data_IF_512351030821
#
_entry.id   IF_512351030821
#
_cell.length_a   1.000
_cell.length_b   1.000
_cell.length_c   1.000
_cell.angle_alpha   90.00
_cell.angle_beta   90.00
_cell.angle_gamma   90.00
#
_symmetry.space_group_name_H-M   'P 1'
#
loop_
_entity.id
_entity.type
_entity.pdbx_description
1 polymer ?
#
# COMPACT_ATOMS: atom_id res chain seq x y z
N UNK A 1 -5.12 13.82 12.40
CA UNK A 1 -4.46 12.32 11.86
C UNK A 1 -6.19 12.00 12.43
N UNK A 2 -7.20 12.09 13.01
CA UNK A 2 -8.48 11.18 13.07
C UNK A 2 -9.02 11.43 11.85
N UNK A 3 -9.54 10.01 10.89
CA UNK A 3 -9.74 10.00 10.01
C UNK A 3 -9.40 10.02 8.45
N UNK A 4 -7.80 10.45 9.14
CA UNK A 4 -7.21 10.78 7.82
C UNK A 4 -6.33 9.23 7.07
N UNK A 5 -6.43 8.91 6.20
CA UNK A 5 -5.16 8.08 5.62
C UNK A 5 -4.11 8.31 4.88
N UNK A 6 -3.13 8.16 4.91
CA UNK A 6 -2.01 8.65 3.46
C UNK A 6 -1.86 7.07 2.70
N UNK A 7 -2.04 7.30 1.21
CA UNK A 7 -2.12 6.63 0.66
C UNK A 7 -0.29 6.47 -0.19
N UNK A 8 0.58 6.10 0.59
CA UNK A 8 2.20 5.76 -0.29
C UNK A 8 2.02 4.95 -1.15
N UNK A 9 2.18 5.53 -2.22
CA UNK A 9 2.31 4.71 -3.75
C UNK A 9 3.46 4.67 -4.50
N UNK A 10 4.11 3.56 -5.24
CA UNK A 10 5.08 3.79 -6.23
C UNK A 10 4.22 3.48 -7.19
N UNK A 11 4.41 4.41 -8.27
CA UNK A 11 3.37 3.89 -9.82
C UNK A 11 4.25 3.42 -10.82
N UNK A 12 5.61 2.65 -10.88
CA UNK A 12 6.65 2.22 -11.59
C UNK A 12 5.16 1.24 -12.80
N UNK A 13 4.78 0.41 -12.00
CA UNK A 13 3.85 -0.66 -12.92
C UNK A 13 2.43 0.45 -12.86
N UNK A 14 2.53 1.73 -13.86
CA UNK A 14 1.09 2.13 -13.75
C UNK A 14 -0.32 1.95 -13.91
N UNK A 15 -0.57 0.94 -14.79
CA UNK A 15 -1.34 0.55 -14.74
C UNK A 15 -2.25 -0.47 -13.81
N UNK A 16 -1.37 -1.32 -13.16
CA UNK A 16 -1.25 -2.00 -12.20
C UNK A 16 -1.69 -1.02 -10.63
N UNK A 17 -0.74 0.16 -10.55
CA UNK A 17 -1.11 1.15 -9.43
C UNK A 17 -2.62 1.71 -10.05
N UNK A 18 -2.85 2.02 -10.80
CA UNK A 18 -3.93 2.78 -11.24
C UNK A 18 -5.28 1.79 -10.78
N UNK A 19 -5.15 0.13 -11.37
CA UNK A 19 -6.30 -0.35 -10.57
C UNK A 19 -6.24 -0.38 -9.23
N UNK A 20 -5.09 -0.45 -8.69
CA UNK A 20 -5.13 -0.58 -7.09
C UNK A 20 -5.27 0.66 -6.21
N UNK A 21 -5.21 1.81 -7.01
CA UNK A 21 -5.80 2.95 -6.47
C UNK A 21 -6.96 2.86 -6.28
N UNK A 22 -7.54 2.86 -7.90
CA UNK A 22 -9.29 2.89 -8.17
C UNK A 22 -10.12 1.72 -7.35
N UNK A 23 -9.38 0.36 -6.91
CA UNK A 23 -10.17 -0.12 -5.99
C UNK A 23 -10.15 0.33 -4.66
N UNK A 24 -8.85 0.76 -4.28
CA UNK A 24 -9.14 1.51 -3.11
C UNK A 24 -9.93 2.58 -2.78
N UNK A 25 -9.69 3.82 -3.39
CA UNK A 25 -10.75 4.64 -3.27
C UNK A 25 -12.11 4.09 -3.45
N UNK A 26 -12.68 3.42 -4.36
CA UNK A 26 -14.31 3.14 -4.60
C UNK A 26 -14.48 2.19 -3.21
N UNK A 27 -13.57 1.16 -2.29
CA UNK A 27 -13.96 0.52 -1.06
C UNK A 27 -13.57 1.35 0.55
N UNK A 28 -12.80 2.58 0.07
CA UNK A 28 -13.02 3.06 1.39
C UNK A 28 -14.02 3.61 1.63
N UNK A 29 -14.00 3.79 3.06
CA UNK A 29 -15.24 4.52 3.81
C UNK A 29 -14.96 6.01 3.60
N UNK A 30 -16.65 6.47 3.08
CA UNK A 30 -16.47 7.87 2.57
C UNK A 30 -16.19 9.08 4.15
N UNK A 31 -16.18 8.24 5.59
CA UNK A 31 -15.45 9.28 6.55
C UNK A 31 -13.78 9.58 6.59
N UNK A 32 -13.28 8.57 5.94
CA UNK A 32 -11.28 8.83 5.39
C UNK A 32 -11.55 10.24 4.57
N UNK A 33 -10.44 10.88 5.07
CA UNK A 33 -9.81 11.86 4.57
C UNK A 33 -8.83 11.04 3.67
N UNK A 34 -8.64 10.90 2.06
CA UNK A 34 -7.48 10.26 2.01
C UNK A 34 -6.67 11.18 1.20
N UNK A 35 -4.66 11.35 1.37
CA UNK A 35 -3.95 12.03 0.67
C UNK A 35 -3.30 10.99 0.01
N UNK A 36 -2.66 10.96 -1.07
CA UNK A 36 -1.67 10.41 -1.99
C UNK A 36 -0.64 11.34 -2.01
N UNK A 37 0.16 10.03 -1.86
CA UNK A 37 1.81 10.54 -1.99
C UNK A 37 2.75 9.36 -2.79
N UNK A 38 3.19 10.00 -3.63
CA UNK A 38 3.75 9.43 -4.82
C UNK A 38 5.00 9.47 -4.29
N UNK A 39 6.14 7.91 -4.74
CA UNK A 39 7.18 7.79 -4.61
C UNK A 39 7.68 7.41 -5.70
N UNK A 40 9.20 7.26 -5.95
CA UNK A 40 9.38 6.64 -6.85
C UNK A 40 9.80 5.01 -7.42
N UNK A 41 10.02 4.69 -5.88
CA UNK A 41 9.32 2.49 -6.31
C UNK A 41 9.55 2.61 -4.65
N UNK A 42 9.25 1.10 -4.94
CA UNK A 42 8.52 0.50 -3.24
C UNK A 42 10.11 0.66 -2.50
N UNK A 43 11.29 0.75 -2.77
CA UNK A 43 12.23 0.92 -2.14
C UNK A 43 11.56 2.54 -0.85
N UNK A 44 11.50 3.25 -1.74
CA UNK A 44 11.07 4.65 -1.09
C UNK A 44 9.78 4.59 0.48
N UNK A 45 9.24 3.72 -0.12
CA UNK A 45 7.98 3.68 0.58
C UNK A 45 8.25 3.98 2.31
N UNK A 46 8.79 2.94 2.83
CA UNK A 46 9.20 3.16 4.10
C UNK A 46 9.39 4.56 4.55
N UNK A 47 10.62 4.99 3.95
CA UNK A 47 11.10 6.55 4.57
C UNK A 47 9.66 7.58 4.20
N UNK A 48 8.98 7.05 3.15
CA UNK A 48 8.14 8.67 3.47
C UNK A 48 6.99 7.92 4.09
N UNK A 49 6.81 6.80 4.62
CA UNK A 49 5.79 6.24 5.50
C UNK A 49 6.29 7.03 6.96
N UNK A 50 7.63 6.91 7.02
CA UNK A 50 8.28 7.21 8.44
C UNK A 50 8.16 8.90 8.68
N UNK A 51 8.52 9.58 7.78
CA UNK A 51 8.51 10.95 7.16
C UNK A 51 6.95 11.26 7.86
N UNK A 52 6.15 10.85 7.57
CA UNK A 52 4.38 11.12 7.33
C UNK A 52 4.17 10.63 8.70
N UNK A 53 4.92 10.41 10.10
CA UNK A 53 3.89 9.28 11.43
C UNK A 53 3.18 10.83 12.07
N UNK A 54 4.20 11.62 12.07
CA UNK A 54 3.49 13.15 12.80
C UNK A 54 2.55 13.45 12.56
N UNK A 55 1.58 13.45 11.09
CA UNK A 55 0.64 13.86 10.38
C UNK A 55 -0.30 13.08 10.83
N UNK A 56 -0.08 11.61 10.25
CA UNK A 56 -0.66 10.46 10.10
C UNK A 56 -0.35 9.64 11.02
N UNK A 57 -1.90 8.56 11.28
CA UNK A 57 -1.29 7.28 12.15
C UNK A 57 -2.12 6.00 11.05
N UNK A 58 -2.76 6.57 10.06
CA UNK A 58 -3.35 5.32 8.91
C UNK A 58 -3.22 5.54 7.88
N UNK A 59 -2.43 4.36 7.29
CA UNK A 59 -1.66 4.47 6.11
C UNK A 59 -1.93 2.95 5.25
N UNK A 60 -2.17 3.22 3.62
CA UNK A 60 -1.78 2.17 2.76
C UNK A 60 -0.59 2.19 2.19
N UNK A 61 0.29 1.10 1.96
CA UNK A 61 1.34 1.07 1.62
C UNK A 61 1.13 0.63 -0.21
N UNK A 62 1.09 1.43 -1.39
CA UNK A 62 1.14 0.43 -2.39
C UNK A 62 2.21 0.62 -3.33
N UNK A 63 2.42 -0.54 -3.94
CA UNK A 63 3.56 -0.78 -4.87
C UNK A 63 3.48 -2.01 -5.35
N UNK A 64 4.36 -2.81 -6.58
CA UNK A 64 4.93 -4.03 -7.24
C UNK A 64 6.06 -4.33 -7.37
N UNK A 65 6.38 -5.70 -6.68
CA UNK A 65 7.81 -6.19 -6.87
C UNK A 65 7.18 -7.49 -7.74
N UNK A 66 7.77 -7.23 -8.83
CA UNK A 66 8.08 -8.58 -9.67
C UNK A 66 9.49 -9.39 -9.56
N UNK A 67 8.66 -10.67 -9.44
CA UNK A 67 9.85 -11.55 -9.51
C UNK A 67 10.93 -11.38 -10.39
N UNK A 68 12.30 -11.34 -11.48
CA UNK A 68 12.61 -11.21 -12.34
C UNK A 68 13.18 -10.23 -13.02
N UNK A 69 12.21 -8.98 -12.28
CA UNK A 69 12.27 -7.79 -12.96
C UNK A 69 13.32 -6.80 -11.88
N UNK A 70 13.70 -7.82 -10.81
CA UNK A 70 14.81 -7.19 -9.62
C UNK A 70 15.31 -8.65 -9.40
N UNK A 71 16.72 -8.38 -9.18
CA UNK A 71 17.99 -9.54 -8.95
C UNK A 71 17.59 -9.69 -7.43
N UNK A 72 16.74 -8.92 -6.70
CA UNK A 72 17.04 -8.92 -5.26
C UNK A 72 15.60 -8.75 -5.04
N UNK A 73 14.46 -9.65 -5.31
CA UNK A 73 13.45 -9.57 -5.07
C UNK A 73 13.05 -10.04 -3.92
N UNK A 74 13.50 -11.18 -3.55
CA UNK A 74 13.15 -11.75 -1.78
C UNK A 74 13.63 -10.72 -0.97
N UNK A 75 14.85 -10.06 -1.10
CA UNK A 75 15.39 -9.34 0.04
C UNK A 75 14.62 -7.97 -0.20
N UNK A 76 14.61 -7.64 -1.19
CA UNK A 76 13.41 -6.28 -1.29
C UNK A 76 12.31 -6.66 -0.66
N UNK A 77 11.28 -7.63 -1.22
CA UNK A 77 10.07 -8.26 -0.74
C UNK A 77 10.15 -8.39 1.00
N UNK A 78 10.67 -9.21 1.22
CA UNK A 78 11.18 -9.36 2.88
C UNK A 78 11.12 -8.09 3.78
N UNK A 79 12.07 -7.38 3.56
CA UNK A 79 12.40 -6.44 3.55
C UNK A 79 11.77 -5.03 3.79
N UNK A 80 10.52 -4.87 3.04
CA UNK A 80 9.61 -3.95 2.84
C UNK A 80 8.68 -4.57 3.75
N UNK A 81 8.01 -5.84 3.64
CA UNK A 81 7.06 -6.32 4.84
C UNK A 81 7.68 -6.22 5.94
N UNK A 82 8.76 -6.23 6.31
CA UNK A 82 9.22 -6.60 8.13
C UNK A 82 9.16 -4.87 8.21
N UNK A 83 9.42 -3.91 7.54
CA UNK A 83 9.33 -2.81 8.00
C UNK A 83 8.32 -2.11 8.05
N UNK A 84 7.37 -2.62 7.48
CA UNK A 84 6.07 -2.18 7.57
C UNK A 84 5.35 -2.41 8.92
N UNK A 85 5.64 -3.78 8.96
CA UNK A 85 5.37 -4.40 10.56
C UNK A 85 6.36 -3.85 11.60
N UNK A 86 7.31 -3.48 11.38
CA UNK A 86 8.02 -2.62 12.24
C UNK A 86 7.50 -1.25 12.90
N UNK A 87 7.34 -0.89 12.06
CA UNK A 87 6.56 0.90 11.82
C UNK A 87 5.31 0.55 12.34
N UNK A 88 4.13 -0.18 12.26
CA UNK A 88 3.36 -0.65 12.80
C UNK A 88 3.89 -1.11 14.50
N UNK A 89 4.61 -1.38 14.97
CA UNK A 89 4.48 -2.24 15.98
C UNK A 89 5.19 -0.62 16.87
N UNK A 90 6.36 -0.43 16.48
CA UNK A 90 7.47 0.67 17.20
C UNK A 90 6.62 2.06 17.46
N UNK A 91 5.69 2.36 16.30
CA UNK A 91 4.83 4.03 16.13
C UNK A 91 3.91 3.99 16.50
N UNK A 92 3.03 3.25 16.57
CA UNK A 92 1.83 2.47 16.89
C UNK A 92 0.85 3.34 15.52
N UNK A 93 0.74 2.94 14.66
CA UNK A 93 0.21 3.35 13.28
C UNK A 93 -0.01 2.41 12.39
N UNK A 94 -1.30 2.22 11.97
CA UNK A 94 -1.53 0.97 11.14
C UNK A 94 -1.27 1.70 9.45
N UNK A 95 -0.69 0.54 9.24
CA UNK A 95 -0.59 0.25 7.61
C UNK A 95 -1.30 -0.49 7.15
N UNK A 96 -2.15 -0.41 5.89
CA UNK A 96 -2.59 -1.57 4.99
C UNK A 96 -1.41 -2.15 4.09
N UNK A 97 -1.47 -2.85 4.07
CA UNK A 97 -0.46 -3.44 3.02
C UNK A 97 -0.63 -4.36 1.61
N UNK A 98 -0.31 -3.39 0.74
CA UNK A 98 -0.45 -3.42 -0.90
C UNK A 98 0.37 -3.14 -1.31
N UNK A 99 1.24 -3.88 -1.12
CA UNK A 99 2.45 -3.98 -1.56
C UNK A 99 2.52 -5.70 -2.48
N UNK A 100 2.49 -5.84 -3.63
CA UNK A 100 1.93 -6.90 -4.40
C UNK A 100 3.57 -7.44 -4.40
N UNK A 101 3.86 -8.75 -4.25
CA UNK A 101 4.88 -9.40 -4.39
C UNK A 101 4.67 -10.63 -4.99
N UNK A 102 4.27 -10.43 -6.43
CA UNK A 102 4.52 -11.19 -7.71
C UNK A 102 5.26 -12.01 -8.51
N UNK A 103 5.13 -13.01 -9.04
CA UNK A 103 6.25 -13.77 -9.76
C UNK A 103 6.51 -13.43 -11.29
N UNK A 104 4.94 -12.35 -11.79
CA UNK A 104 4.95 -12.48 -13.37
C UNK A 104 3.79 -11.20 -13.22
N UNK A 105 3.96 -9.88 -14.33
CA UNK A 105 3.20 -9.04 -14.46
C UNK A 105 1.45 -9.67 -14.46
N UNK A 106 1.38 -10.68 -14.96
CA UNK A 106 0.09 -10.80 -14.90
C UNK A 106 -0.62 -11.08 -13.99
N UNK A 107 0.28 -11.81 -13.28
CA UNK A 107 -0.62 -11.94 -11.41
C UNK A 107 -0.95 -10.48 -10.86
N UNK A 108 0.09 -9.46 -10.90
CA UNK A 108 0.00 -8.05 -10.98
C UNK A 108 -1.40 -7.41 -10.95
N UNK A 109 -1.72 -8.10 -12.27
CA UNK A 109 -2.80 -7.12 -13.18
C UNK A 109 -4.00 -8.00 -12.62
N UNK A 110 -4.05 -9.02 -12.50
CA UNK A 110 -5.44 -9.85 -12.00
C UNK A 110 -5.68 -8.93 -10.44
N UNK A 111 -4.57 -9.06 -9.68
CA UNK A 111 -4.52 -8.34 -8.28
C UNK A 111 -5.40 -7.21 -8.03
N UNK A 112 -5.12 -6.08 -9.23
CA UNK A 112 -5.74 -4.88 -9.44
C UNK A 112 -6.91 -4.85 -10.49
N UNK A 113 -7.17 -5.67 -10.86
CA UNK A 113 -8.61 -5.87 -11.64
C UNK A 113 -9.76 -5.52 -10.87
N UNK A 114 -11.21 -6.19 -11.73
CA UNK A 114 -12.50 -6.13 -11.10
C UNK A 114 -12.31 -6.79 -10.02
N UNK A 115 -11.93 -8.00 -10.25
CA UNK A 115 -12.32 -8.91 -8.94
C UNK A 115 -11.38 -8.92 -8.55
N UNK A 116 -11.32 -9.40 -7.16
CA UNK A 116 -10.09 -9.75 -6.16
C UNK A 116 -9.30 -8.96 -6.26
N UNK A 117 -9.73 -7.08 -6.22
CA UNK A 117 -8.68 -5.82 -6.29
C UNK A 117 -8.07 -6.03 -4.63
N UNK A 118 -6.28 -5.74 -4.71
CA UNK A 118 -6.52 -6.46 -3.48
C UNK A 118 -5.76 -4.75 -2.93
N UNK A 119 -6.02 -3.14 -4.25
CA UNK A 119 -6.62 -1.71 -3.02
C UNK A 119 -7.71 -2.08 -2.52
N UNK A 120 -8.75 -2.72 -2.73
CA UNK A 120 -9.99 -2.66 -2.15
C UNK A 120 -10.13 -3.55 -0.80
N UNK A 121 -9.10 -4.48 -0.98
CA UNK A 121 -9.12 -5.29 0.21
C UNK A 121 -8.33 -4.61 1.48
N UNK A 122 -7.36 -3.59 1.15
CA UNK A 122 -6.94 -2.65 1.51
C UNK A 122 -7.60 -1.62 2.36
N UNK A 123 -8.89 -1.28 1.41
CA UNK A 123 -9.85 0.11 2.32
C UNK A 123 -10.29 -0.96 2.95
N UNK A 124 -11.25 -2.27 2.45
CA UNK A 124 -11.91 -3.10 4.03
C UNK A 124 -10.79 -3.14 4.97
N UNK A 125 -9.80 -3.26 4.93
CA UNK A 125 -8.94 -3.42 6.39
C UNK A 125 -9.25 -2.17 7.11
N UNK A 126 -9.10 -1.49 6.37
CA UNK A 126 -8.90 0.02 7.65
C UNK A 126 -10.61 0.31 7.74
N UNK A 127 -11.35 -0.04 6.64
CA UNK A 127 -13.03 -0.01 7.14
C UNK A 127 -13.16 -0.67 8.89
N UNK A 128 -12.81 -1.97 8.58
CA UNK A 128 -13.52 -3.19 9.69
C UNK A 128 -12.94 -2.45 10.46
N UNK A 129 -11.69 -2.03 10.87
CA UNK A 129 -10.30 -1.58 11.89
C UNK A 129 -11.57 -0.20 12.78
N UNK A 130 -11.30 0.86 12.00
CA UNK A 130 -11.79 2.42 12.36
C UNK A 130 -13.22 2.80 12.47
N UNK A 131 -13.90 1.90 11.66
CA UNK A 131 -15.45 2.36 11.22
C UNK A 131 -16.40 1.23 11.78
N UNK A 132 -17.11 2.01 12.98
CA UNK A 132 -17.82 0.98 13.44
C UNK A 132 -19.56 0.98 12.85
#
# INVERSE_FOLDING_TARGET
>A
MKNKVAIVYSDYYKDVTSGLLDGFNNSIDTTFECDEFKVSGSWEIIYKINSLIDEYDKFVAIGVIVKGETDHYEFLSSSIANQLLNLTSTKNVYISNCVLNVLNIDQATERAGSENNKGAESAQALNNLFIT
#
